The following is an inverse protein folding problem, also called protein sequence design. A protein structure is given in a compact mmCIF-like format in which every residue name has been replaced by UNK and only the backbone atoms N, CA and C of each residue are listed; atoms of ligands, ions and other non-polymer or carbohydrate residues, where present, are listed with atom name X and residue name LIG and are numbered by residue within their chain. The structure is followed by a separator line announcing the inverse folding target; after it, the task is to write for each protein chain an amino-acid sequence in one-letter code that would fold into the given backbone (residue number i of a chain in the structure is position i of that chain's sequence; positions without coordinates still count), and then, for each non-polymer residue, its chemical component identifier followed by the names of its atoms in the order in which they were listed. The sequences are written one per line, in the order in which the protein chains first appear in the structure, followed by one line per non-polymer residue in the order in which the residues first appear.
data_IF_742618841218
#
_entry.id   IF_742618841218
#
_cell.length_a   1.000
_cell.length_b   1.000
_cell.length_c   1.000
_cell.angle_alpha   90.00
_cell.angle_beta   90.00
_cell.angle_gamma   90.00
#
_symmetry.space_group_name_H-M   'P 1'
#
loop_
_entity.id
_entity.type
_entity.pdbx_description
1 polymer ?
#
# COMPACT_ATOMS: atom_id res chain seq x y z
N UNK A 1 -71.19 -18.11 9.85
CA UNK A 1 -69.66 -18.60 9.36
C UNK A 1 -68.98 -17.16 9.30
N UNK A 2 -68.94 -16.39 10.63
CA UNK A 2 -67.83 -15.00 10.94
C UNK A 2 -66.73 -14.81 12.14
N UNK A 3 -67.11 -16.36 12.90
CA UNK A 3 -65.99 -16.12 14.04
C UNK A 3 -65.13 -17.53 13.80
N UNK A 4 -64.47 -18.25 12.59
CA UNK A 4 -63.05 -18.97 12.99
C UNK A 4 -62.32 -18.19 11.98
N UNK A 5 -62.45 -17.26 11.01
CA UNK A 5 -61.76 -16.16 10.12
C UNK A 5 -60.85 -15.57 10.68
N UNK A 6 -61.77 -14.69 12.39
CA UNK A 6 -60.62 -13.84 12.92
C UNK A 6 -59.63 -14.68 13.75
N UNK A 7 -60.20 -15.78 14.19
CA UNK A 7 -58.85 -16.96 15.09
C UNK A 7 -57.76 -16.71 14.27
N UNK A 8 -57.79 -17.54 12.83
CA UNK A 8 -56.82 -17.64 12.30
C UNK A 8 -56.11 -16.49 11.83
N UNK A 9 -56.50 -15.71 11.45
CA UNK A 9 -55.09 -14.13 11.36
C UNK A 9 -54.85 -13.34 12.69
N UNK A 10 -55.30 -13.73 13.74
CA UNK A 10 -54.12 -13.43 14.61
C UNK A 10 -53.20 -14.61 15.23
N UNK A 11 -53.84 -15.63 14.78
CA UNK A 11 -52.38 -17.07 15.12
C UNK A 11 -50.76 -16.29 13.80
N UNK A 12 -51.30 -15.80 13.17
CA UNK A 12 -50.50 -15.47 12.20
C UNK A 12 -49.47 -14.24 12.08
N UNK A 13 -50.12 -13.54 13.08
CA UNK A 13 -49.12 -12.12 13.44
C UNK A 13 -48.08 -12.71 14.64
N UNK A 14 -48.57 -13.63 15.47
CA UNK A 14 -47.83 -14.11 16.81
C UNK A 14 -46.58 -14.91 16.39
N UNK A 15 -46.73 -15.34 15.24
CA UNK A 15 -45.61 -15.98 14.86
C UNK A 15 -44.61 -15.19 14.13
N UNK A 16 -44.88 -13.71 13.67
CA UNK A 16 -43.47 -12.95 12.69
C UNK A 16 -42.73 -12.18 13.76
N UNK A 17 -43.35 -11.90 15.37
CA UNK A 17 -42.39 -11.06 16.13
C UNK A 17 -41.41 -11.70 17.11
N UNK A 18 -41.18 -13.46 16.83
CA UNK A 18 -40.69 -13.91 17.53
C UNK A 18 -39.16 -14.35 16.78
N UNK A 19 -38.74 -13.79 15.19
CA UNK A 19 -38.06 -14.30 14.47
C UNK A 19 -36.77 -13.17 14.29
N UNK A 20 -37.33 -12.01 15.41
CA UNK A 20 -36.10 -10.86 15.46
C UNK A 20 -34.96 -10.91 16.22
N UNK A 21 -34.87 -11.64 17.30
CA UNK A 21 -33.67 -12.27 18.07
C UNK A 21 -32.39 -12.67 17.38
N UNK A 22 -32.24 -12.05 16.38
CA UNK A 22 -31.19 -12.72 15.54
C UNK A 22 -30.00 -11.38 15.45
N UNK A 23 -29.52 -11.31 16.67
CA UNK A 23 -28.21 -10.23 16.68
C UNK A 23 -27.08 -10.73 15.88
N UNK A 24 -27.51 -10.43 14.56
CA UNK A 24 -26.37 -10.67 13.35
C UNK A 24 -25.45 -9.66 14.36
N UNK A 25 -24.04 -9.94 14.21
CA UNK A 25 -23.16 -9.07 14.17
C UNK A 25 -22.99 -9.02 13.07
N UNK A 26 -22.92 -7.87 12.58
CA UNK A 26 -22.06 -7.49 11.30
C UNK A 26 -20.94 -6.93 11.89
N UNK A 27 -20.40 -8.27 11.00
CA UNK A 27 -18.81 -8.12 11.33
C UNK A 27 -19.23 -7.21 9.74
N UNK A 28 -18.56 -5.80 10.21
CA UNK A 28 -18.04 -4.94 8.87
C UNK A 28 -17.36 -5.93 7.97
N UNK A 29 -17.17 -5.83 6.85
CA UNK A 29 -16.38 -6.77 5.61
C UNK A 29 -15.13 -5.74 6.14
N UNK A 30 -13.87 -6.49 6.17
CA UNK A 30 -12.50 -5.93 6.50
C UNK A 30 -11.98 -5.26 4.89
N UNK A 31 -11.28 -3.71 5.11
CA UNK A 31 -10.80 -3.00 4.15
C UNK A 31 -9.55 -3.65 3.81
N UNK A 32 -9.77 -4.44 2.77
CA UNK A 32 -8.10 -4.68 1.42
C UNK A 32 -7.43 -3.40 1.59
N UNK A 33 -6.12 -3.55 1.68
CA UNK A 33 -5.10 -3.03 1.64
C UNK A 33 -4.26 -3.51 0.82
N UNK A 34 -4.01 -3.09 -0.48
CA UNK A 34 -3.22 -4.15 -1.79
C UNK A 34 -2.12 -2.72 -1.68
N UNK A 35 -1.17 -4.22 -1.88
CA UNK A 35 0.48 -3.61 -2.19
C UNK A 35 1.18 -4.11 -3.37
N UNK A 36 1.83 -3.35 -4.04
CA UNK A 36 2.76 -3.79 -5.03
C UNK A 36 4.54 -3.62 -4.80
N UNK A 37 5.05 -4.94 -4.89
CA UNK A 37 6.31 -4.20 -5.30
C UNK A 37 7.31 -5.09 -6.63
N UNK A 38 8.10 -4.46 -7.15
CA UNK A 38 9.19 -5.15 -7.80
C UNK A 38 9.79 -6.51 -7.42
N UNK A 39 10.44 -6.47 -6.21
CA UNK A 39 11.33 -7.78 -5.49
C UNK A 39 10.66 -8.75 -5.04
N UNK A 40 11.41 -9.83 -5.06
CA UNK A 40 11.47 -10.96 -5.01
C UNK A 40 11.07 -11.33 -3.37
N UNK A 41 10.47 -12.20 -2.75
CA UNK A 41 9.90 -12.48 -1.83
C UNK A 41 10.98 -12.69 -0.44
N UNK A 42 12.03 -12.68 -0.91
CA UNK A 42 13.48 -13.03 -0.14
C UNK A 42 13.55 -11.75 0.42
N UNK A 43 13.21 -10.44 -0.41
CA UNK A 43 14.29 -9.12 -0.72
C UNK A 43 13.63 -8.40 0.97
N UNK A 44 15.16 -7.48 1.14
CA UNK A 44 14.68 -7.19 2.17
C UNK A 44 12.98 -6.28 2.34
N UNK A 45 12.93 -5.46 1.41
CA UNK A 45 11.49 -4.73 0.97
C UNK A 45 10.42 -5.72 1.50
N UNK A 46 10.30 -6.69 0.61
CA UNK A 46 9.65 -7.87 1.11
C UNK A 46 9.20 -8.31 2.60
N UNK A 47 10.29 -8.24 3.23
CA UNK A 47 9.83 -8.97 4.09
C UNK A 47 9.90 -7.84 5.60
N UNK A 48 10.11 -6.54 5.40
CA UNK A 48 9.91 -5.10 5.95
C UNK A 48 7.98 -5.43 5.92
N UNK A 49 7.36 -5.06 4.21
CA UNK A 49 5.98 -5.16 3.98
C UNK A 49 5.51 -6.70 5.12
N UNK A 50 5.64 -8.00 4.99
CA UNK A 50 5.42 -9.06 5.70
C UNK A 50 5.59 -8.21 7.39
N UNK A 51 6.15 -7.46 8.08
CA UNK A 51 5.89 -6.59 9.28
C UNK A 51 5.22 -5.45 9.51
N UNK A 52 5.05 -5.22 8.19
CA UNK A 52 4.13 -3.82 7.64
C UNK A 52 2.64 -4.33 8.51
N UNK A 53 2.52 -5.72 7.59
CA UNK A 53 0.97 -6.86 7.25
C UNK A 53 0.76 -7.14 8.99
N UNK A 54 1.69 -7.48 9.31
CA UNK A 54 1.44 -8.51 10.87
C UNK A 54 1.48 -7.19 11.90
N UNK A 55 2.02 -5.73 11.62
CA UNK A 55 1.54 -4.55 12.63
C UNK A 55 0.07 -4.32 12.10
N UNK A 56 -0.29 -3.95 11.17
CA UNK A 56 -1.58 -3.77 10.50
C UNK A 56 -2.71 -4.78 11.15
N UNK A 57 -2.72 -6.03 10.57
CA UNK A 57 -3.54 -6.87 11.06
C UNK A 57 -3.46 -7.77 12.91
N UNK A 58 -2.11 -7.00 13.28
CA UNK A 58 -2.35 -7.77 14.91
C UNK A 58 -3.30 -5.93 15.59
N UNK A 59 -2.77 -4.93 15.13
CA UNK A 59 -3.86 -3.78 15.69
C UNK A 59 -5.06 -3.00 15.63
N UNK A 60 -5.28 -3.46 13.94
CA UNK A 60 -5.96 -3.24 13.32
C UNK A 60 -7.04 -4.39 12.16
N UNK A 61 -6.39 -5.37 12.65
CA UNK A 61 -7.49 -6.58 11.88
C UNK A 61 -8.57 -6.94 12.14
N UNK A 62 -9.36 -5.96 12.63
CA UNK A 62 -11.17 -5.88 12.68
C UNK A 62 -11.72 -5.22 11.62
N UNK A 63 -10.36 -3.84 11.02
CA UNK A 63 -10.65 -3.32 9.91
C UNK A 63 -10.43 -3.18 8.75
N UNK A 64 -9.35 -3.85 8.61
CA UNK A 64 -7.91 -3.88 7.40
C UNK A 64 -7.25 -5.39 7.19
N UNK A 65 -7.40 -5.79 6.06
CA UNK A 65 -6.47 -6.79 6.10
C UNK A 65 -5.33 -6.46 5.05
N UNK A 66 -4.34 -6.87 5.09
CA UNK A 66 -3.58 -6.37 3.88
C UNK A 66 -2.66 -7.59 3.17
N UNK A 67 -2.76 -7.09 1.92
CA UNK A 67 -2.76 -8.32 0.80
C UNK A 67 -1.24 -7.76 -0.27
N UNK A 68 0.05 -8.45 -0.25
CA UNK A 68 1.15 -7.94 -1.16
C UNK A 68 1.75 -8.94 -2.27
N UNK A 69 1.83 -8.07 -3.25
CA UNK A 69 2.10 -8.55 -4.59
C UNK A 69 3.15 -8.48 -5.18
N UNK A 70 4.02 -9.46 -4.64
CA UNK A 70 5.73 -9.02 -5.37
C UNK A 70 5.75 -9.34 -6.71
N UNK A 71 7.49 -9.47 -7.02
CA UNK A 71 8.02 -9.77 -8.25
C UNK A 71 7.02 -8.92 -9.46
N UNK A 72 6.64 -8.33 -8.98
CA UNK A 72 6.22 -7.02 -10.71
C UNK A 72 4.99 -7.65 -10.85
N UNK A 73 3.72 -8.62 -10.18
CA UNK A 73 2.54 -9.12 -10.85
C UNK A 73 1.76 -8.40 -11.06
N UNK A 74 1.41 -7.43 -10.59
CA UNK A 74 0.74 -6.40 -11.14
C UNK A 74 1.22 -5.56 -12.31
N UNK A 75 2.31 -5.98 -12.64
CA UNK A 75 3.06 -4.84 -13.84
C UNK A 75 4.45 -4.26 -13.24
N UNK A 76 5.22 -3.68 -14.14
CA UNK A 76 6.12 -3.01 -14.03
C UNK A 76 6.03 -1.83 -12.73
N UNK A 77 6.69 -1.33 -12.70
CA UNK A 77 6.77 0.14 -11.33
C UNK A 77 5.77 1.39 -11.79
N UNK A 78 5.95 1.48 -12.85
CA UNK A 78 5.04 2.47 -13.48
C UNK A 78 3.83 2.35 -13.60
N UNK A 79 3.21 0.82 -14.38
CA UNK A 79 2.31 0.30 -14.27
C UNK A 79 1.11 0.12 -12.99
N UNK A 80 2.20 0.04 -11.60
CA UNK A 80 1.69 0.39 -9.93
C UNK A 80 1.27 1.34 -9.83
N UNK A 81 2.69 2.44 -10.16
CA UNK A 81 1.93 4.09 -10.23
C UNK A 81 0.28 4.07 -10.37
N UNK A 82 -0.03 3.99 -11.84
CA UNK A 82 -1.21 4.24 -12.28
C UNK A 82 -1.87 3.31 -11.87
N UNK A 83 -2.12 1.70 -11.18
CA UNK A 83 -3.02 1.46 -10.75
C UNK A 83 -3.53 2.18 -9.12
N UNK A 84 -2.34 2.68 -8.68
CA UNK A 84 -2.65 3.34 -7.41
C UNK A 84 -3.35 4.52 -7.49
N UNK A 85 -2.81 5.57 -8.77
CA UNK A 85 -3.62 6.53 -9.07
C UNK A 85 -4.95 6.46 -9.12
N UNK A 86 -5.53 5.24 -9.45
CA UNK A 86 -6.71 5.23 -9.91
C UNK A 86 -7.37 4.06 -8.71
N UNK A 87 -6.90 4.19 -7.39
CA UNK A 87 -7.53 3.14 -6.39
C UNK A 87 -7.65 1.94 -6.52
N UNK A 88 -6.91 1.20 -7.53
CA UNK A 88 -6.80 -0.20 -7.94
C UNK A 88 -6.40 -1.01 -6.97
N UNK A 89 -5.41 -0.33 -6.67
CA UNK A 89 -4.06 -0.61 -5.35
C UNK A 89 -4.17 0.39 -4.17
N UNK A 90 -3.86 0.35 -2.68
CA UNK A 90 -3.37 0.99 -2.31
C UNK A 90 -2.24 2.10 -2.05
N UNK A 91 -1.08 1.01 -2.47
CA UNK A 91 -0.02 1.14 -1.86
C UNK A 91 1.09 0.96 -3.23
N UNK A 92 2.17 1.23 -3.89
CA UNK A 92 3.18 0.69 -4.27
C UNK A 92 4.33 0.61 -3.49
N UNK A 93 5.41 0.44 -3.69
CA UNK A 93 7.34 0.38 -3.66
C UNK A 93 7.91 0.44 -5.02
N UNK A 94 8.20 1.81 -5.26
CA UNK A 94 8.82 1.91 -6.59
C UNK A 94 10.19 2.51 -6.02
N UNK A 95 11.01 2.61 -6.92
CA UNK A 95 12.16 3.22 -6.95
C UNK A 95 12.01 4.94 -7.54
N UNK A 96 12.69 5.39 -6.79
CA UNK A 96 12.91 6.90 -7.17
C UNK A 96 12.82 7.40 -8.63
N UNK A 97 13.38 6.87 -9.71
CA UNK A 97 13.82 6.89 -11.13
C UNK A 97 12.15 6.80 -11.39
N UNK A 98 11.26 6.06 -11.03
CA UNK A 98 10.01 6.39 -11.17
C UNK A 98 8.98 7.34 -11.07
N UNK A 99 9.56 7.61 -9.77
CA UNK A 99 8.96 9.26 -10.02
C UNK A 99 9.40 10.88 -10.24
N UNK A 100 10.50 10.67 -11.24
CA UNK A 100 11.03 11.46 -11.98
C UNK A 100 9.65 12.03 -13.11
N UNK A 101 8.80 11.12 -13.72
CA UNK A 101 7.92 11.13 -14.63
C UNK A 101 6.73 11.75 -13.99
N UNK A 102 6.79 11.86 -12.91
CA UNK A 102 5.58 12.78 -11.68
C UNK A 102 6.13 13.88 -11.38
N UNK A 103 7.05 13.88 -10.82
CA UNK A 103 7.54 15.00 -9.87
C UNK A 103 9.14 15.34 -10.57
N UNK A 104 9.54 16.81 -10.97
CA UNK A 104 10.89 16.90 -11.22
C UNK A 104 11.74 16.78 -10.09
N UNK A 105 11.27 17.54 -8.77
CA UNK A 105 12.07 17.28 -7.64
C UNK A 105 13.10 16.01 -7.47
N UNK A 106 12.10 14.74 -8.29
CA UNK A 106 12.87 13.84 -7.90
C UNK A 106 13.96 13.40 -8.66
N UNK A 107 14.26 14.18 -9.45
CA UNK A 107 15.67 14.22 -10.39
C UNK A 107 16.83 14.52 -9.45
N UNK A 108 16.73 14.76 -8.55
CA UNK A 108 17.96 15.61 -7.67
C UNK A 108 18.54 14.28 -7.10
N UNK A 109 17.71 13.03 -7.04
CA UNK A 109 18.27 11.85 -5.83
C UNK A 109 18.78 10.73 -7.13
N UNK A 110 18.93 11.29 -8.36
CA UNK A 110 19.79 10.39 -9.56
C UNK A 110 20.94 11.43 -9.91
N UNK A 111 21.29 12.03 -8.90
CA UNK A 111 22.45 13.29 -9.41
C UNK A 111 23.67 12.41 -8.95
N UNK A 112 24.65 12.04 -9.63
CA UNK A 112 25.73 10.80 -9.57
C UNK A 112 26.90 11.99 -8.15
N UNK A 113 26.94 10.98 -7.64
CA UNK A 113 27.52 11.57 -6.08
C UNK A 113 26.85 12.57 -5.50
N UNK A 114 25.37 12.22 -5.28
CA UNK A 114 24.95 13.25 -4.52
C UNK A 114 25.18 13.58 -2.88
N UNK A 115 25.40 12.53 -2.90
CA UNK A 115 25.59 11.62 -1.13
C UNK A 115 27.03 11.69 -0.61
N UNK A 116 27.66 11.83 -0.17
CA UNK A 116 28.87 11.74 0.60
C UNK A 116 29.34 10.55 1.23
N UNK A 117 28.46 9.67 2.21
CA UNK A 117 28.08 8.83 2.97
C UNK A 117 26.94 8.14 3.08
N UNK A 118 26.93 7.20 3.84
CA UNK A 118 25.50 6.45 4.28
C UNK A 118 24.55 7.27 5.00
N UNK A 119 26.05 8.00 6.00
CA UNK A 119 25.23 8.75 7.27
C UNK A 119 24.60 10.30 6.73
N UNK A 120 25.22 10.96 5.35
CA UNK A 120 24.42 11.75 4.90
C UNK A 120 23.09 11.79 4.54
N UNK A 121 23.44 10.32 3.85
CA UNK A 121 22.34 9.68 3.29
C UNK A 121 21.16 9.86 3.90
N UNK A 122 21.42 9.11 5.41
CA UNK A 122 20.23 8.97 6.27
C UNK A 122 19.55 10.16 6.92
N UNK A 123 21.10 11.44 7.40
CA UNK A 123 20.55 12.77 7.59
C UNK A 123 19.49 13.62 6.97
N UNK A 124 19.80 13.22 5.53
CA UNK A 124 18.88 14.26 4.38
C UNK A 124 17.58 13.47 4.54
N UNK A 125 17.34 12.30 4.16
CA UNK A 125 16.59 11.28 4.07
C UNK A 125 15.37 11.29 5.45
N UNK A 126 16.01 11.23 6.87
CA UNK A 126 15.51 11.24 7.79
C UNK A 126 14.83 12.66 8.33
N UNK A 127 15.26 14.00 7.52
CA UNK A 127 14.91 15.21 8.17
C UNK A 127 13.42 15.20 7.22
N UNK A 128 12.30 14.70 8.34
CA UNK A 128 11.25 14.38 8.01
C UNK A 128 9.98 15.92 7.22
N UNK A 129 10.92 17.09 8.14
CA UNK A 129 10.17 18.26 7.36
C UNK A 129 10.35 19.22 6.28
N UNK A 130 12.04 18.76 5.68
CA UNK A 130 12.35 18.64 4.32
C UNK A 130 11.63 17.46 3.39
N UNK A 131 11.28 16.27 3.99
CA UNK A 131 11.31 15.04 2.70
C UNK A 131 9.60 15.58 2.84
N UNK A 132 8.89 16.02 3.86
CA UNK A 132 7.23 16.11 3.58
C UNK A 132 7.14 16.95 2.33
N UNK A 133 7.48 18.16 2.32
CA UNK A 133 8.02 19.08 1.04
C UNK A 133 7.93 18.07 -0.09
N UNK A 134 8.98 17.07 -0.15
CA UNK A 134 9.18 16.46 -1.60
C UNK A 134 8.01 15.94 -1.91
N UNK A 135 7.81 14.80 -0.58
CA UNK A 135 6.44 13.53 -0.69
C UNK A 135 5.31 14.58 -1.15
N UNK A 136 4.90 15.90 -1.15
CA UNK A 136 3.56 16.35 -1.48
C UNK A 136 3.60 16.54 -2.92
N UNK A 137 5.32 16.78 -3.37
CA UNK A 137 5.00 16.91 -5.01
C UNK A 137 4.46 16.41 -6.15
N UNK A 138 3.98 14.68 -5.13
CA UNK A 138 3.53 13.93 -6.40
C UNK A 138 1.80 14.42 -6.17
N UNK A 139 1.47 15.34 -4.97
CA UNK A 139 0.10 14.92 -4.74
C UNK A 139 -1.21 15.43 -6.12
N UNK A 140 -0.35 16.58 -7.04
CA UNK A 140 -1.16 16.97 -8.19
C UNK A 140 -1.45 15.58 -9.54
N UNK A 141 -0.60 14.89 -9.14
CA UNK A 141 -0.08 13.17 -10.27
C UNK A 141 -1.28 12.24 -9.46
N UNK A 142 -1.87 12.70 -7.90
CA UNK A 142 -2.95 11.56 -7.53
C UNK A 142 -2.61 10.61 -6.70
N UNK A 143 -1.68 10.60 -6.28
CA UNK A 143 -1.03 10.33 -5.12
C UNK A 143 0.31 10.69 -4.32
N UNK A 144 0.19 10.26 -2.71
CA UNK A 144 1.33 11.16 -2.49
C UNK A 144 2.45 9.96 -1.53
N UNK A 145 4.02 10.23 -1.90
CA UNK A 145 5.14 9.88 -1.51
C UNK A 145 4.68 9.29 0.14
N UNK A 146 4.84 8.44 0.67
CA UNK A 146 4.67 8.38 2.27
C UNK A 146 6.01 8.14 3.22
N UNK A 147 6.87 7.54 2.89
CA UNK A 147 8.14 7.37 3.05
C UNK A 147 9.04 6.77 1.91
N UNK A 148 10.21 6.23 2.59
CA UNK A 148 11.60 5.80 1.48
C UNK A 148 12.07 4.66 2.02
N UNK A 149 12.90 3.88 1.29
CA UNK A 149 13.41 2.73 1.90
C UNK A 149 14.87 3.10 1.28
N UNK A 150 15.96 2.43 2.01
CA UNK A 150 17.42 2.10 1.05
C UNK A 150 17.59 1.29 0.62
N UNK A 151 18.02 1.62 -0.98
CA UNK A 151 18.28 0.53 -1.76
C UNK A 151 19.32 0.16 -2.16
N UNK A 152 20.26 0.88 -0.89
CA UNK A 152 21.74 0.71 -1.34
C UNK A 152 22.49 1.49 -2.56
N UNK A 153 23.86 1.28 -2.46
CA UNK A 153 24.91 2.14 -3.64
C UNK A 153 24.65 1.04 -5.03
N UNK A 154 24.54 2.01 -6.21
CA UNK A 154 24.33 1.23 -7.15
C UNK A 154 25.49 1.66 -7.68
N UNK A 155 26.39 0.01 -8.38
CA UNK A 155 27.83 0.09 -8.93
C UNK A 155 27.56 -0.57 -10.69
N UNK A 156 28.77 -0.06 -11.16
CA UNK A 156 28.48 -1.07 -12.61
C UNK A 156 29.08 -2.39 -12.24
N UNK A 157 28.55 -3.22 -13.28
CA UNK A 157 28.58 -4.59 -13.51
C UNK A 157 28.91 -5.01 -15.08
N UNK A 158 30.19 -5.33 -15.49
CA UNK A 158 30.46 -5.86 -16.88
C UNK A 158 31.33 -6.86 -17.19
N UNK A 159 31.03 -7.71 -18.31
CA UNK A 159 31.25 -8.51 -18.53
C UNK A 159 33.37 -9.10 -18.84
N UNK A 160 33.75 -7.28 -19.28
CA UNK A 160 35.24 -6.96 -19.24
C UNK A 160 35.14 -5.80 -18.24
N UNK A 161 36.40 -5.58 -17.74
CA UNK A 161 37.05 -4.47 -17.09
C UNK A 161 37.15 -3.48 -18.03
N UNK A 162 37.13 -2.71 -17.12
CA UNK A 162 36.76 -1.04 -18.21
C UNK A 162 38.70 -0.92 -18.34
N UNK A 163 39.19 -0.87 -19.50
CA UNK A 163 40.46 -0.96 -19.69
C UNK A 163 41.21 0.84 -19.32
N UNK A 164 40.20 1.51 -18.63
CA UNK A 164 40.95 2.77 -18.03
C UNK A 164 40.27 2.71 -16.72
N UNK A 165 40.74 1.63 -16.08
CA UNK A 165 40.16 1.63 -14.28
C UNK A 165 40.82 0.05 -13.97
#
# INVERSE_FOLDING_TARGET
MSGSKKAFILALCVSTVLGLGGCSSIKSEKRIVRISHAQSETHPEHLGLLKFKEYVEENLGDKYEVQIFPNEILGSAQKAIELTQTGAIDFVVAGTANLETFADVYEVFSMPYLFTSEEAYHEVMGDTDYMNQVYASTDEAGFRVLTWYNAGTRSFYAKKTDPYT
#
